data_IF_215595941422
#
_entry.id   IF_215595941422
#
_cell.length_a   1.000
_cell.length_b   1.000
_cell.length_c   1.000
_cell.angle_alpha   90.00
_cell.angle_beta   90.00
_cell.angle_gamma   90.00
#
_symmetry.space_group_name_H-M   'P 1'
#
loop_
_entity.id
_entity.type
_entity.pdbx_description
1 polymer ?
#
# COMPACT_ATOMS: atom_id res chain seq x y z
N UNK A 1 -36.71 -46.00 50.97
CA UNK A 1 -36.74 -44.04 50.83
C UNK A 1 -35.23 -43.64 50.87
N UNK A 2 -34.57 -43.44 49.71
CA UNK A 2 -32.77 -43.31 49.62
C UNK A 2 -33.08 -41.77 48.51
N UNK A 3 -32.35 -40.52 49.10
CA UNK A 3 -32.77 -39.18 48.20
C UNK A 3 -31.79 -39.93 47.20
N UNK A 4 -32.15 -39.54 45.54
CA UNK A 4 -31.33 -39.40 44.88
C UNK A 4 -30.71 -37.83 44.78
N UNK A 5 -29.42 -37.80 44.65
CA UNK A 5 -28.04 -36.45 44.45
C UNK A 5 -28.08 -36.23 42.93
N UNK A 6 -29.08 -35.46 42.49
CA UNK A 6 -28.94 -35.30 41.04
C UNK A 6 -28.00 -34.17 41.02
N UNK A 7 -26.83 -34.87 40.40
CA UNK A 7 -25.04 -34.50 40.22
C UNK A 7 -25.48 -32.95 39.12
N UNK A 8 -25.22 -31.74 39.20
CA UNK A 8 -25.06 -31.07 38.49
C UNK A 8 -23.61 -30.72 37.92
N UNK A 9 -23.39 -31.74 36.11
CA UNK A 9 -22.02 -31.35 36.00
C UNK A 9 -22.03 -29.63 35.71
N UNK A 10 -21.42 -28.95 36.64
CA UNK A 10 -20.03 -27.72 36.38
C UNK A 10 -19.75 -27.77 34.89
N UNK A 11 -20.15 -27.68 33.61
CA UNK A 11 -19.38 -27.45 32.43
C UNK A 11 -18.64 -26.29 32.71
N UNK A 12 -17.68 -26.46 32.82
CA UNK A 12 -16.59 -25.38 32.99
C UNK A 12 -16.54 -24.75 31.56
N UNK A 13 -16.57 -23.31 30.92
CA UNK A 13 -15.96 -22.73 30.09
C UNK A 13 -14.72 -23.03 29.86
N UNK A 14 -14.09 -23.97 29.44
CA UNK A 14 -12.95 -23.76 28.54
C UNK A 14 -12.41 -22.66 28.38
N UNK A 15 -11.79 -21.55 28.17
CA UNK A 15 -11.26 -20.54 27.56
C UNK A 15 -10.41 -20.56 26.63
N UNK A 16 -10.34 -21.41 25.12
CA UNK A 16 -8.99 -21.45 24.84
C UNK A 16 -8.79 -20.35 24.58
N UNK A 17 -7.79 -19.77 25.08
CA UNK A 17 -6.50 -18.74 24.31
C UNK A 17 -6.25 -19.07 22.67
N UNK A 18 -7.04 -18.69 21.89
CA UNK A 18 -5.97 -19.00 20.49
C UNK A 18 -5.40 -17.88 20.31
N UNK A 19 -4.23 -18.37 20.23
CA UNK A 19 -3.03 -17.26 19.40
C UNK A 19 -3.72 -16.86 18.47
N UNK A 20 -4.08 -15.67 18.52
CA UNK A 20 -4.46 -14.75 17.34
C UNK A 20 -3.17 -14.77 17.01
N UNK A 21 -2.70 -15.30 15.50
CA UNK A 21 -1.76 -14.95 14.65
C UNK A 21 -2.02 -13.80 14.48
N UNK A 22 -1.44 -13.00 15.21
CA UNK A 22 -0.81 -11.34 14.51
C UNK A 22 -0.47 -11.87 13.13
N UNK A 23 -1.17 -11.78 12.36
CA UNK A 23 -0.91 -10.97 10.46
C UNK A 23 -0.16 -9.72 11.24
N UNK A 24 1.01 -10.37 10.34
CA UNK A 24 1.97 -9.27 10.01
C UNK A 24 1.19 -8.05 9.86
N UNK A 25 1.02 -6.84 10.15
CA UNK A 25 0.26 -5.44 9.60
C UNK A 25 1.09 -5.18 8.98
N UNK A 26 1.38 -5.70 6.94
CA UNK A 26 1.61 -5.36 6.54
C UNK A 26 1.21 -4.09 6.38
N UNK A 27 1.43 -3.11 6.27
CA UNK A 27 1.50 -1.37 6.37
C UNK A 27 1.35 -0.84 4.87
N UNK A 28 3.03 -1.44 4.31
CA UNK A 28 3.20 -0.95 3.13
C UNK A 28 2.00 -1.74 2.25
N UNK A 29 1.80 -3.07 2.18
CA UNK A 29 0.65 -3.75 1.39
C UNK A 29 -0.70 -3.01 1.64
N UNK A 30 -0.78 -2.58 2.80
CA UNK A 30 -2.26 -2.07 3.15
C UNK A 30 -2.17 -0.69 2.02
N UNK A 31 -1.23 -0.10 2.35
CA UNK A 31 -1.14 1.29 1.26
C UNK A 31 -1.27 0.93 -0.52
N UNK A 32 -0.57 0.07 -0.70
CA UNK A 32 -0.79 -0.31 -1.65
C UNK A 32 -1.90 -0.59 -2.23
N UNK A 33 -2.51 -1.38 -1.76
CA UNK A 33 -3.52 -2.06 -1.92
C UNK A 33 -4.74 -0.64 -1.90
N UNK A 34 -4.86 0.13 -0.99
CA UNK A 34 -5.53 1.94 -1.29
C UNK A 34 -5.08 2.16 -2.75
N UNK A 35 -4.22 2.09 -2.94
CA UNK A 35 -4.34 2.40 -4.41
C UNK A 35 -5.11 1.31 -5.25
N UNK A 36 -4.42 0.34 -5.34
CA UNK A 36 -5.27 -0.76 -6.36
C UNK A 36 -6.77 -0.23 -6.21
N UNK A 37 -7.79 -0.07 -4.99
CA UNK A 37 -8.56 -0.25 -4.72
C UNK A 37 -8.95 1.61 -5.43
N UNK A 38 -8.12 2.70 -5.51
CA UNK A 38 -8.79 3.56 -6.25
C UNK A 38 -8.22 4.02 -7.74
N UNK A 39 -8.07 2.67 -8.12
CA UNK A 39 -7.29 2.58 -9.64
C UNK A 39 -8.14 2.10 -10.04
N UNK A 40 -8.81 1.96 -11.50
CA UNK A 40 -8.96 1.01 -12.55
C UNK A 40 -8.06 0.48 -13.40
N UNK A 41 -7.75 -0.76 -13.26
CA UNK A 41 -6.96 -2.04 -14.11
C UNK A 41 -7.73 -2.39 -14.97
N UNK A 42 -7.94 -1.88 -15.72
CA UNK A 42 -8.46 -2.79 -17.26
C UNK A 42 -7.70 -4.45 -17.96
N UNK A 43 -6.49 -4.01 -17.73
CA UNK A 43 -5.32 -4.96 -18.13
C UNK A 43 -4.95 -5.89 -16.91
N UNK A 44 -5.41 -5.71 -15.63
CA UNK A 44 -5.18 -6.94 -14.75
C UNK A 44 -4.18 -6.60 -14.67
N UNK A 45 -2.95 -5.36 -14.73
CA UNK A 45 -1.67 -5.53 -14.25
C UNK A 45 -1.50 -5.61 -12.86
N UNK A 46 -2.47 -5.00 -11.55
CA UNK A 46 -2.59 -5.27 -10.23
C UNK A 46 -2.89 -6.50 -9.94
N UNK A 47 -3.33 -7.93 -10.45
CA UNK A 47 -3.70 -8.62 -10.17
C UNK A 47 -3.16 -9.56 -9.10
N UNK A 48 -1.94 -9.59 -9.22
CA UNK A 48 -0.92 -10.03 -7.72
C UNK A 48 -0.78 -9.84 -6.57
N UNK A 49 -1.98 -8.27 -6.75
CA UNK A 49 -1.86 -7.61 -5.37
C UNK A 49 -2.59 -8.13 -4.41
N UNK A 50 -1.96 -8.65 -3.24
CA UNK A 50 -3.30 -9.40 -2.37
C UNK A 50 -3.04 -9.23 -1.00
N UNK A 51 -3.84 -8.34 -0.43
CA UNK A 51 -3.15 -7.75 1.17
C UNK A 51 -3.36 -8.85 2.00
N UNK A 52 -3.91 -10.21 1.70
CA UNK A 52 -3.85 -11.00 2.64
C UNK A 52 -2.46 -11.49 2.80
N UNK A 53 -1.62 -11.49 2.28
CA UNK A 53 -0.22 -12.15 1.89
C UNK A 53 1.02 -11.12 2.88
N UNK A 54 1.79 -11.86 3.33
CA UNK A 54 2.25 -10.72 4.79
C UNK A 54 3.84 -10.02 4.42
N UNK A 55 3.74 -9.80 2.85
CA UNK A 55 4.28 -9.11 2.44
C UNK A 55 4.14 -8.25 1.02
N UNK A 56 4.48 -7.42 0.22
CA UNK A 56 4.49 -7.18 -0.68
C UNK A 56 5.30 -7.39 -1.85
N UNK A 57 6.29 -7.97 -1.44
CA UNK A 57 7.62 -8.20 -2.31
C UNK A 57 7.54 -9.30 -3.24
N UNK A 58 6.59 -10.15 -3.25
CA UNK A 58 5.91 -11.22 -4.20
C UNK A 58 4.95 -10.43 -5.38
N UNK A 59 4.56 -9.27 -4.56
CA UNK A 59 3.77 -8.66 -6.05
C UNK A 59 4.36 -8.42 -7.33
N UNK A 60 3.28 -8.58 -8.28
CA UNK A 60 4.19 -8.00 -9.64
C UNK A 60 4.29 -6.38 -9.56
N UNK A 61 5.72 -5.61 -10.02
CA UNK A 61 5.78 -4.05 -10.34
C UNK A 61 6.05 -3.63 -8.42
N UNK A 62 5.96 -4.95 -7.73
CA UNK A 62 6.93 -3.97 -6.34
C UNK A 62 8.42 -4.71 -6.70
N UNK A 63 9.40 -3.76 -6.63
CA UNK A 63 10.34 -4.56 -5.77
C UNK A 63 10.52 -4.04 -4.47
N UNK A 64 11.30 -4.51 -3.91
CA UNK A 64 12.36 -4.61 -2.75
C UNK A 64 13.23 -4.72 -2.00
N UNK A 65 13.88 -4.27 -0.76
CA UNK A 65 15.25 -4.19 -0.71
C UNK A 65 15.05 -5.66 0.43
N UNK A 66 16.44 -5.81 0.59
CA UNK A 66 16.73 -6.93 1.82
C UNK A 66 16.23 -7.70 2.55
N UNK A 67 15.48 -5.91 3.44
CA UNK A 67 15.07 -6.10 4.71
C UNK A 67 12.93 -6.07 4.64
N UNK A 68 12.74 -6.56 3.03
CA UNK A 68 11.45 -6.95 3.08
C UNK A 68 10.54 -5.39 3.02
N UNK A 69 11.67 -4.28 2.47
CA UNK A 69 10.88 -2.86 2.72
C UNK A 69 10.37 -2.69 1.11
N UNK A 70 9.82 -1.89 0.71
CA UNK A 70 9.60 -1.43 -0.77
C UNK A 70 10.15 -0.38 -0.91
N UNK A 71 11.22 -0.56 -1.85
CA UNK A 71 11.69 0.41 -2.36
C UNK A 71 11.11 1.11 -4.26
N UNK A 72 10.84 0.27 -4.84
CA UNK A 72 10.21 0.78 -5.72
C UNK A 72 8.81 0.34 -6.38
N UNK A 73 7.95 0.92 -7.28
CA UNK A 73 6.84 0.72 -7.88
C UNK A 73 6.45 1.35 -9.04
N UNK A 74 6.84 0.47 -10.20
CA UNK A 74 6.61 0.36 -11.40
C UNK A 74 5.37 0.19 -12.05
N UNK A 75 4.85 0.83 -12.50
CA UNK A 75 3.11 1.02 -12.88
C UNK A 75 3.46 1.61 -13.81
N UNK A 76 4.55 2.78 -15.01
CA UNK A 76 4.45 2.83 -16.35
C UNK A 76 3.82 1.75 -17.16
N UNK A 77 3.05 2.80 -18.08
CA UNK A 77 2.25 2.42 -19.39
C UNK A 77 1.51 1.18 -19.44
N UNK A 78 0.42 1.46 -18.29
CA UNK A 78 -0.28 0.27 -17.84
C UNK A 78 -1.75 0.60 -17.66
N UNK A 79 -2.15 1.32 -19.15
CA UNK A 79 -3.60 1.32 -18.77
C UNK A 79 -4.46 1.94 -17.61
N UNK A 80 -3.36 2.09 -16.90
CA UNK A 80 -4.13 2.75 -15.28
C UNK A 80 -4.72 3.93 -15.71
N UNK A 81 -5.97 3.95 -14.61
CA UNK A 81 -6.96 5.42 -14.29
C UNK A 81 -7.26 5.71 -12.52
N UNK A 82 -7.80 6.51 -12.30
CA UNK A 82 -7.95 6.89 -11.21
C UNK A 82 -7.22 8.05 -10.64
N UNK A 83 -6.95 8.10 -9.43
CA UNK A 83 -5.96 8.68 -8.68
C UNK A 83 -4.97 8.27 -7.48
N UNK A 84 -4.03 9.05 -7.66
CA UNK A 84 -3.08 8.76 -6.16
C UNK A 84 -3.54 8.53 -5.01
N UNK A 85 -3.64 8.36 -3.48
CA UNK A 85 -4.02 8.28 -2.17
C UNK A 85 -2.92 8.71 -1.77
N UNK A 86 -3.35 9.43 -0.19
CA UNK A 86 -2.45 9.58 1.06
C UNK A 86 -1.42 8.76 1.29
N UNK A 87 -2.23 7.49 1.40
CA UNK A 87 -1.30 6.53 2.19
C UNK A 87 -0.43 5.95 1.51
N UNK A 88 -0.09 6.73 -0.13
CA UNK A 88 1.20 5.76 -0.48
C UNK A 88 2.35 6.40 0.91
N UNK A 89 2.21 7.73 0.89
CA UNK A 89 3.14 8.21 1.95
C UNK A 89 3.50 7.66 2.60
N UNK A 90 3.06 6.03 3.33
CA UNK A 90 3.80 5.30 4.54
C UNK A 90 4.63 4.28 4.12
N UNK A 91 5.03 4.22 2.54
CA UNK A 91 6.25 3.92 1.62
C UNK A 91 7.53 4.30 2.40
N UNK A 92 7.82 4.66 3.28
CA UNK A 92 9.31 5.14 3.90
C UNK A 92 10.41 5.24 3.21
N UNK A 93 10.83 3.94 2.76
CA UNK A 93 11.86 3.19 2.01
C UNK A 93 11.52 3.21 0.51
N UNK A 94 10.47 4.29 -0.47
CA UNK A 94 10.26 4.06 -1.36
C UNK A 94 11.06 5.19 -2.09
N UNK A 95 12.03 4.47 -3.45
CA UNK A 95 13.02 5.42 -4.17
C UNK A 95 12.35 5.72 -5.51
N UNK A 96 11.65 4.69 -5.89
CA UNK A 96 11.09 5.13 -7.44
C UNK A 96 9.69 5.08 -7.30
N UNK A 97 8.74 5.68 -7.36
CA UNK A 97 7.59 5.70 -7.74
C UNK A 97 7.00 6.23 -9.02
N UNK A 98 7.15 5.21 -10.61
CA UNK A 98 7.05 5.41 -11.46
C UNK A 98 5.52 4.85 -12.24
N UNK A 99 4.98 5.91 -12.47
CA UNK A 99 3.06 6.31 -12.74
C UNK A 99 3.11 6.68 -14.04
N UNK A 100 4.34 6.65 -14.78
CA UNK A 100 3.90 7.37 -16.05
C UNK A 100 3.38 6.49 -17.13
N UNK A 101 3.06 7.59 -18.21
CA UNK A 101 2.30 6.75 -19.41
C UNK A 101 0.80 6.52 -19.10
N UNK A 102 0.08 6.76 -17.51
CA UNK A 102 -1.21 6.27 -16.90
C UNK A 102 -2.49 7.53 -17.83
N UNK A 103 -3.75 7.03 -17.33
CA UNK A 103 -4.25 8.11 -16.93
C UNK A 103 -4.94 8.17 -15.94
N UNK A 104 -4.12 8.31 -15.12
CA UNK A 104 -4.45 8.70 -13.63
C UNK A 104 -4.90 10.37 -13.28
N UNK A 105 -5.58 10.70 -12.49
CA UNK A 105 -6.01 12.49 -12.44
C UNK A 105 -6.58 12.72 -11.21
N UNK A 106 -7.03 14.09 -10.86
CA UNK A 106 -6.73 14.39 -9.45
C UNK A 106 -5.37 15.43 -9.20
N UNK A 107 -4.67 15.23 -8.35
CA UNK A 107 -4.04 16.28 -7.37
C UNK A 107 -2.89 15.60 -6.81
N UNK A 108 -1.72 15.75 -6.60
CA UNK A 108 -0.65 15.28 -5.79
C UNK A 108 -0.74 15.39 -4.49
N UNK A 109 -0.86 14.01 -4.05
CA UNK A 109 -1.41 14.01 -2.01
C UNK A 109 0.42 14.59 -1.58
N UNK A 110 -0.08 15.28 -0.85
CA UNK A 110 1.08 16.71 0.27
C UNK A 110 2.03 15.50 0.93
N UNK A 111 1.18 13.96 1.35
CA UNK A 111 1.78 13.23 2.05
C UNK A 111 2.43 11.89 1.09
N UNK A 112 3.15 12.48 -0.19
CA UNK A 112 4.09 12.10 -0.45
C UNK A 112 5.41 12.90 0.01
N UNK A 113 5.19 14.07 0.42
CA UNK A 113 6.48 14.33 1.01
C UNK A 113 7.19 14.04 2.83
N UNK A 114 6.25 12.98 2.79
CA UNK A 114 7.20 11.82 3.81
C UNK A 114 7.29 10.72 3.33
N UNK A 115 7.98 10.72 2.17
CA UNK A 115 9.23 9.42 1.40
C UNK A 115 10.04 9.99 1.22
N UNK A 116 11.21 10.09 2.36
CA UNK A 116 11.99 10.68 2.58
C UNK A 116 13.52 9.81 2.01
N UNK A 117 13.01 8.73 1.50
CA UNK A 117 14.01 7.75 0.90
C UNK A 117 13.80 8.33 -1.39
N UNK A 118 13.02 8.87 -0.91
CA UNK A 118 12.59 9.14 -2.99
C UNK A 118 13.49 9.65 -3.42
N UNK A 119 13.53 8.79 -4.93
CA UNK A 119 14.96 9.79 -5.56
C UNK A 119 14.30 10.30 -6.86
N UNK A 120 13.23 9.31 -7.51
CA UNK A 120 12.26 10.02 -8.77
C UNK A 120 10.99 9.68 -8.46
N UNK A 121 10.34 10.55 -8.47
CA UNK A 121 8.48 10.62 -9.09
C UNK A 121 8.49 11.14 -10.22
N UNK A 122 7.85 10.00 -11.02
CA UNK A 122 7.40 10.14 -12.38
C UNK A 122 6.01 9.87 -12.71
N UNK A 123 5.42 10.83 -13.07
CA UNK A 123 3.98 11.20 -13.34
C UNK A 123 3.69 11.56 -14.54
N UNK A 124 4.58 11.93 -15.56
CA UNK A 124 4.29 12.32 -16.77
C UNK A 124 3.66 11.51 -17.51
N UNK A 125 2.94 12.11 -19.26
CA UNK A 125 2.14 11.82 -19.48
C UNK A 125 0.87 10.66 -18.71
N UNK A 126 0.48 11.69 -17.64
CA UNK A 126 -1.15 11.49 -16.60
C UNK A 126 -2.41 12.93 -17.27
N UNK A 127 -3.30 12.72 -16.23
CA UNK A 127 -4.06 13.60 -16.22
C UNK A 127 -4.01 14.78 -14.95
N UNK A 128 -2.90 14.47 -13.86
CA UNK A 128 -2.68 15.33 -12.86
C UNK A 128 -2.67 16.69 -12.81
N UNK A 129 -3.21 17.06 -11.99
CA UNK A 129 -3.54 18.70 -12.12
C UNK A 129 -3.27 19.43 -10.54
N UNK A 130 -3.20 20.55 -10.41
CA UNK A 130 -3.57 21.45 -9.49
C UNK A 130 -1.84 21.68 -9.21
N UNK A 131 -1.99 22.33 -7.90
CA UNK A 131 -0.24 22.41 -7.55
C UNK A 131 0.67 21.21 -7.00
N UNK A 132 2.14 21.65 -7.48
CA UNK A 132 2.80 20.41 -6.79
C UNK A 132 2.79 21.03 -5.35
N UNK A 133 2.62 19.78 -4.37
CA UNK A 133 2.86 19.97 -2.80
C UNK A 133 4.27 20.32 -2.47
N UNK A 134 4.14 21.95 -1.69
CA UNK A 134 5.60 22.36 -1.14
C UNK A 134 5.93 21.47 -0.23
N UNK A 135 5.03 20.52 0.02
CA UNK A 135 5.77 19.02 0.95
C UNK A 135 6.88 17.83 0.41
N UNK A 136 6.52 18.20 -0.86
CA UNK A 136 7.80 17.91 -1.53
C UNK A 136 9.47 18.26 -1.97
N UNK A 137 9.18 19.55 -1.73
CA UNK A 137 10.20 20.42 -1.60
C UNK A 137 11.51 19.86 0.06
N UNK A 138 10.40 19.24 0.47
CA UNK A 138 11.49 18.83 2.16
C UNK A 138 12.04 17.76 1.49
N UNK A 139 11.93 17.06 0.46
CA UNK A 139 12.76 15.32 -0.04
C UNK A 139 14.17 15.86 -0.44
N UNK A 140 15.30 15.79 0.38
CA UNK A 140 16.47 16.30 -0.16
C UNK A 140 17.17 14.70 -1.10
N UNK A 141 16.67 13.45 -1.06
CA UNK A 141 17.24 12.89 -1.92
C UNK A 141 16.19 12.80 -3.39
N UNK A 142 15.61 13.33 -3.56
CA UNK A 142 14.68 13.78 -4.72
C UNK A 142 15.24 13.95 -5.70
N UNK A 143 16.32 13.79 -7.03
CA UNK A 143 16.75 14.21 -8.10
C UNK A 143 15.70 14.61 -9.39
N UNK A 144 14.86 13.71 -9.61
CA UNK A 144 13.70 13.33 -10.52
C UNK A 144 12.46 13.99 -10.21
N UNK A 145 11.89 14.55 -10.89
CA UNK A 145 10.44 15.20 -10.40
C UNK A 145 9.69 15.36 -11.71
N UNK A 146 8.73 14.59 -12.40
CA UNK A 146 8.65 14.60 -13.82
C UNK A 146 6.98 14.88 -13.45
N UNK A 147 6.49 15.67 -13.70
CA UNK A 147 4.68 15.77 -13.50
C UNK A 147 4.32 16.36 -15.17
N UNK A 148 2.88 16.25 -15.03
CA UNK A 148 2.31 16.40 -16.46
C UNK A 148 2.41 17.72 -16.39
N UNK A 149 2.24 17.91 -17.27
CA UNK A 149 1.96 19.94 -18.14
C UNK A 149 0.72 20.03 -18.43
#
# INVERSE_FOLDING_TARGET
MTPIFTSISLFTITLTLTLIQFTHANSEGDALYTLKRSLTDPDNVLQSWDPTLVSPCTWFHVTCNQDNRVTRVDLGNSNLSGHLVPELGKLEHLQYLELYKNNIQGTIPKELGNLKSLVSLDLYNNNISGTIPPSLGKLKNLVFLLTAT
#
